data_IF_640844664100
#
_entry.id   IF_640844664100
#
_cell.length_a   1.000
_cell.length_b   1.000
_cell.length_c   1.000
_cell.angle_alpha   90.00
_cell.angle_beta   90.00
_cell.angle_gamma   90.00
#
_symmetry.space_group_name_H-M   'P 1'
#
loop_
_entity.id
_entity.type
_entity.pdbx_description
1 polymer ?
#
# COMPACT_ATOMS: atom_id res chain seq x y z
N UNK A 1 -2.55 -3.64 -41.01
CA UNK A 1 -2.46 -3.23 -39.62
C UNK A 1 -2.52 -1.78 -39.10
N UNK A 2 -3.94 -1.77 -38.77
CA UNK A 2 -4.00 0.03 -38.46
C UNK A 2 -3.38 0.65 -36.90
N UNK A 3 -2.35 1.77 -37.11
CA UNK A 3 -1.57 2.37 -36.60
C UNK A 3 -2.80 2.53 -35.03
N UNK A 4 -2.70 2.58 -34.01
CA UNK A 4 -3.50 2.42 -32.49
C UNK A 4 -3.06 3.81 -32.37
N UNK A 5 -4.09 4.62 -32.40
CA UNK A 5 -4.02 6.37 -32.53
C UNK A 5 -3.17 6.52 -31.06
N UNK A 6 -2.18 6.53 -30.20
CA UNK A 6 -2.10 6.91 -29.62
C UNK A 6 -2.38 8.40 -28.89
N UNK A 7 -2.66 8.97 -29.37
CA UNK A 7 -3.26 10.77 -29.65
C UNK A 7 -4.51 10.39 -28.92
N UNK A 8 -5.58 9.86 -29.05
CA UNK A 8 -7.06 9.58 -28.81
C UNK A 8 -6.67 9.40 -27.38
N UNK A 9 -5.99 7.99 -27.07
CA UNK A 9 -5.99 7.42 -25.79
C UNK A 9 -5.96 7.93 -24.72
N UNK A 10 -4.49 9.17 -24.81
CA UNK A 10 -3.84 9.69 -24.22
C UNK A 10 -4.57 10.96 -23.65
N UNK A 11 -5.83 11.48 -24.85
CA UNK A 11 -6.86 12.38 -24.19
C UNK A 11 -7.30 12.00 -23.24
N UNK A 12 -8.40 10.65 -23.62
CA UNK A 12 -9.22 9.69 -22.92
C UNK A 12 -8.75 9.92 -21.35
N UNK A 13 -7.41 9.07 -21.38
CA UNK A 13 -6.67 8.78 -20.20
C UNK A 13 -6.48 10.33 -19.37
N UNK A 14 -6.25 11.36 -19.66
CA UNK A 14 -6.32 12.70 -19.72
C UNK A 14 -7.72 13.40 -19.00
N UNK A 15 -8.67 12.78 -19.28
CA UNK A 15 -10.02 13.38 -18.81
C UNK A 15 -10.15 12.81 -17.87
N UNK A 16 -9.92 11.21 -18.06
CA UNK A 16 -10.49 10.46 -16.68
C UNK A 16 -9.44 10.39 -15.39
N UNK A 17 -8.26 11.23 -16.05
CA UNK A 17 -7.64 11.55 -14.92
C UNK A 17 -7.89 12.62 -14.19
N UNK A 18 -7.78 14.02 -15.01
CA UNK A 18 -8.91 15.22 -14.39
C UNK A 18 -9.84 15.39 -13.39
N UNK A 19 -11.47 14.26 -14.09
CA UNK A 19 -11.77 13.41 -13.50
C UNK A 19 -11.89 13.19 -11.71
N UNK A 20 -10.87 12.17 -11.87
CA UNK A 20 -10.36 11.32 -10.81
C UNK A 20 -10.03 12.88 -9.85
N UNK A 21 -8.98 13.62 -10.04
CA UNK A 21 -8.65 14.51 -8.96
C UNK A 21 -9.73 15.52 -8.94
N UNK A 22 -11.01 15.61 -9.34
CA UNK A 22 -12.01 16.48 -9.26
C UNK A 22 -13.06 15.67 -8.25
N UNK A 23 -12.98 14.51 -8.21
CA UNK A 23 -14.02 13.53 -7.34
C UNK A 23 -13.29 13.17 -6.29
N UNK A 24 -11.93 12.75 -6.20
CA UNK A 24 -11.32 12.37 -4.95
C UNK A 24 -10.25 13.54 -4.41
N UNK A 25 -9.83 13.95 -2.94
CA UNK A 25 -9.10 14.35 -2.91
C UNK A 25 -7.85 14.16 -2.91
N UNK A 26 -6.74 15.09 -3.70
CA UNK A 26 -5.45 14.69 -4.49
C UNK A 26 -4.85 14.26 -4.10
N UNK A 27 -4.29 12.90 -3.98
CA UNK A 27 -3.50 12.00 -2.93
C UNK A 27 -2.07 12.63 -2.55
N UNK A 28 -1.50 12.77 -1.26
CA UNK A 28 -0.10 13.58 -0.66
C UNK A 28 1.12 12.55 -1.83
N UNK A 29 0.75 11.08 -1.65
CA UNK A 29 1.40 10.34 -2.14
C UNK A 29 1.19 9.49 -3.60
N UNK A 30 2.01 9.62 -4.43
CA UNK A 30 1.44 8.82 -5.79
C UNK A 30 1.89 7.34 -5.87
N UNK A 31 3.36 7.34 -5.09
CA UNK A 31 3.86 5.65 -4.89
C UNK A 31 5.10 5.73 -3.75
N UNK A 32 4.98 4.88 -3.61
CA UNK A 32 5.87 3.91 -2.37
C UNK A 32 7.02 3.10 -3.29
N UNK A 33 7.99 3.55 -3.36
CA UNK A 33 9.64 2.36 -3.50
C UNK A 33 9.81 1.78 -2.41
N UNK A 34 9.96 0.95 -2.07
CA UNK A 34 10.26 -0.04 -0.39
C UNK A 34 11.20 -0.86 -1.73
N UNK A 35 12.24 -1.29 -0.97
CA UNK A 35 14.08 -1.70 -1.04
C UNK A 35 13.60 -2.98 -0.03
N UNK A 36 13.55 -4.12 -0.93
CA UNK A 36 14.06 -5.46 -0.03
C UNK A 36 15.06 -5.55 -0.35
N UNK A 37 15.68 -6.91 0.41
CA UNK A 37 16.82 -7.65 0.18
C UNK A 37 16.72 -9.25 -0.75
N UNK A 38 15.40 -9.55 -0.28
CA UNK A 38 15.21 -10.49 -1.23
C UNK A 38 13.10 -10.50 -1.31
N UNK A 39 13.01 -10.33 -2.77
CA UNK A 39 11.61 -9.78 -3.07
C UNK A 39 10.76 -11.33 -3.56
N UNK A 40 11.27 -12.14 -3.83
CA UNK A 40 10.50 -13.27 -3.59
C UNK A 40 10.41 -13.71 -2.30
N UNK A 41 11.25 -14.43 -1.65
CA UNK A 41 10.72 -14.59 0.41
C UNK A 41 9.72 -13.21 1.01
N UNK A 42 9.62 -12.34 0.89
CA UNK A 42 8.56 -11.42 1.21
C UNK A 42 6.76 -11.23 0.10
N UNK A 43 6.76 -11.90 -1.00
CA UNK A 43 6.08 -11.94 -1.97
C UNK A 43 4.44 -12.34 -1.74
N UNK A 44 4.75 -13.53 -0.70
CA UNK A 44 3.59 -14.27 -0.47
C UNK A 44 2.59 -12.78 0.75
N UNK A 45 4.00 -12.54 1.46
CA UNK A 45 3.48 -11.01 2.55
C UNK A 45 2.60 -10.44 1.80
N UNK A 46 3.42 -9.77 1.09
CA UNK A 46 2.90 -8.37 0.32
C UNK A 46 1.48 -8.42 -0.09
N UNK A 47 1.44 -9.93 -1.59
CA UNK A 47 0.55 -10.63 -1.69
C UNK A 47 -0.74 -10.61 -0.75
N UNK A 48 -0.63 -10.87 0.37
CA UNK A 48 -1.82 -11.32 1.22
C UNK A 48 -2.24 -10.10 1.72
N UNK A 49 -0.87 -9.13 2.21
CA UNK A 49 -1.59 -7.83 2.63
C UNK A 49 -2.51 -7.00 2.46
N UNK A 50 -1.96 -6.54 0.44
CA UNK A 50 -1.92 -5.83 -0.25
C UNK A 50 -3.40 -6.24 -1.01
N UNK A 51 -3.98 -7.44 -1.06
CA UNK A 51 -5.41 -7.55 -1.28
C UNK A 51 -6.55 -7.23 -0.36
N UNK A 52 -5.99 -6.86 0.81
CA UNK A 52 -6.84 -6.45 2.00
C UNK A 52 -7.59 -4.98 1.66
N UNK A 53 -6.49 -4.47 1.03
CA UNK A 53 -6.51 -3.28 0.26
C UNK A 53 -7.17 -2.46 -0.77
N UNK A 54 -7.37 -4.02 -1.35
CA UNK A 54 -8.38 -3.97 -2.50
C UNK A 54 -7.25 -3.91 -4.01
N UNK A 55 -6.09 -3.60 -3.49
CA UNK A 55 -5.12 -3.55 -4.75
C UNK A 55 -5.09 -5.05 -5.59
N UNK A 56 -4.65 -4.80 -7.35
CA UNK A 56 -4.15 -5.91 -8.07
C UNK A 56 -2.54 -5.62 -8.31
N UNK A 57 -2.53 -6.63 -8.85
CA UNK A 57 -0.62 -6.87 -8.96
C UNK A 57 -0.61 -6.04 -10.05
N UNK A 58 0.87 -5.64 -10.05
CA UNK A 58 1.30 -5.00 -11.17
C UNK A 58 3.04 -5.69 -11.53
N UNK A 59 3.43 -5.39 -13.23
CA UNK A 59 4.39 -5.88 -13.31
C UNK A 59 5.35 -4.59 -14.17
N UNK A 60 5.63 -3.42 -13.32
CA UNK A 60 6.24 -2.25 -14.10
C UNK A 60 7.67 -2.80 -14.49
N UNK A 61 8.54 -2.15 -15.04
CA UNK A 61 8.99 -2.56 -16.33
C UNK A 61 10.51 -2.22 -15.25
N UNK A 62 10.72 -1.64 -14.34
CA UNK A 62 12.15 -1.17 -13.34
C UNK A 62 11.51 -1.79 -12.02
N UNK A 63 10.81 -2.16 -11.49
CA UNK A 63 10.63 -2.61 -10.25
C UNK A 63 10.43 -4.34 -10.58
N UNK A 64 10.93 -5.24 -9.28
CA UNK A 64 10.32 -6.24 -9.62
C UNK A 64 9.34 -6.66 -9.07
N UNK A 65 8.10 -6.22 -8.52
CA UNK A 65 6.77 -6.07 -9.01
C UNK A 65 5.54 -5.03 -7.88
N UNK A 66 4.78 -4.65 -8.09
CA UNK A 66 4.03 -3.95 -7.43
C UNK A 66 2.50 -4.07 -7.38
N UNK A 67 1.83 -3.03 -6.58
CA UNK A 67 0.77 -3.23 -6.43
C UNK A 67 -0.21 -1.83 -6.79
N UNK A 68 -0.91 -1.96 -7.18
CA UNK A 68 -2.39 -0.74 -7.64
C UNK A 68 -3.50 -1.15 -7.19
N UNK A 69 -4.20 0.29 -6.93
CA UNK A 69 -5.52 0.16 -6.96
C UNK A 69 -6.04 1.22 -8.37
N UNK A 70 -7.24 0.41 -8.35
CA UNK A 70 -8.40 0.83 -9.55
C UNK A 70 -9.29 1.58 -8.61
N UNK A 71 -9.33 2.58 -9.49
CA UNK A 71 -10.43 3.60 -9.17
C UNK A 71 -11.28 3.88 -10.37
N UNK A 72 -11.98 2.98 -11.23
CA UNK A 72 -12.67 2.76 -12.68
C UNK A 72 -11.38 2.54 -13.24
N UNK A 73 -11.07 3.22 -14.53
CA UNK A 73 -10.26 3.01 -15.38
C UNK A 73 -8.78 3.60 -14.80
N UNK A 74 -8.89 4.29 -13.61
CA UNK A 74 -7.42 5.25 -13.19
C UNK A 74 -7.20 3.84 -12.34
N UNK A 75 -5.29 4.05 -12.84
CA UNK A 75 -4.66 3.05 -11.71
C UNK A 75 -3.79 4.03 -10.75
N UNK A 76 -3.84 4.01 -9.80
CA UNK A 76 -3.61 4.84 -8.99
C UNK A 76 -2.65 4.50 -6.92
N UNK A 77 -2.33 4.88 -6.59
CA UNK A 77 -1.72 4.12 -4.99
C UNK A 77 -0.97 3.38 -5.17
N UNK A 78 0.01 3.55 -5.99
CA UNK A 78 1.21 2.49 -6.49
C UNK A 78 2.10 2.25 -4.93
N UNK A 79 2.23 0.41 -4.71
CA UNK A 79 3.10 0.22 -4.07
C UNK A 79 3.90 -0.95 -4.70
N UNK A 80 5.60 0.16 -4.89
CA UNK A 80 6.41 -1.00 -5.78
C UNK A 80 7.30 -1.72 -4.88
N UNK A 81 7.71 -2.51 -4.95
CA UNK A 81 8.74 -3.41 -4.32
C UNK A 81 10.08 -3.86 -5.15
N UNK A 82 11.58 -3.34 -4.91
CA UNK A 82 12.52 -3.18 -5.88
C UNK A 82 13.37 -4.26 -4.91
N UNK A 83 14.19 -5.44 -5.45
CA UNK A 83 15.23 -6.16 -5.21
C UNK A 83 16.71 -5.45 -4.83
N UNK A 84 16.92 -5.29 -4.15
CA UNK A 84 18.10 -5.34 -3.41
C UNK A 84 18.77 -5.58 -2.51
N UNK A 85 20.01 -6.55 -2.59
CA UNK A 85 20.70 -7.78 -1.64
C UNK A 85 21.22 -6.61 -0.69
N UNK A 86 22.18 -5.80 -0.73
CA UNK A 86 22.67 -5.09 -0.04
C UNK A 86 22.01 -4.11 0.65
N UNK A 87 20.22 -4.04 0.45
CA UNK A 87 19.55 -3.06 1.68
C UNK A 87 19.82 -3.60 2.59
N UNK A 88 18.83 -2.62 4.01
CA UNK A 88 18.90 -3.01 5.14
C UNK A 88 17.51 -2.52 5.59
N UNK A 89 16.89 -3.14 6.19
CA UNK A 89 15.50 -2.05 7.18
C UNK A 89 15.85 -1.12 7.81
N UNK A 90 15.49 -0.03 7.56
CA UNK A 90 15.54 1.50 8.22
C UNK A 90 14.41 1.74 9.46
N UNK A 91 14.53 2.66 10.52
CA UNK A 91 13.59 2.89 11.40
C UNK A 91 12.41 3.40 10.91
N UNK A 92 12.38 4.17 9.67
CA UNK A 92 11.20 4.33 8.50
C UNK A 92 10.09 3.19 8.69
N UNK A 93 8.90 4.18 8.90
CA UNK A 93 7.49 3.25 9.39
C UNK A 93 6.57 3.81 8.20
N UNK A 94 6.27 2.85 7.38
CA UNK A 94 5.14 3.21 6.40
C UNK A 94 3.71 3.07 6.52
N UNK A 95 2.83 3.98 7.41
CA UNK A 95 1.68 4.21 8.02
C UNK A 95 0.29 3.54 6.74
N UNK A 96 -0.40 2.94 6.69
CA UNK A 96 -1.61 3.10 5.89
C UNK A 96 -2.97 2.79 6.72
N UNK A 97 -3.54 4.09 5.95
CA UNK A 97 -4.97 4.32 6.62
C UNK A 97 -6.34 2.79 6.37
N UNK A 98 -6.81 2.60 7.63
CA UNK A 98 -7.59 1.90 7.67
C UNK A 98 -8.52 2.26 7.41
N UNK A 99 -10.10 1.84 7.16
CA UNK A 99 -11.24 2.26 6.70
C UNK A 99 -12.10 1.96 8.27
N UNK A 100 -11.88 0.87 8.62
CA UNK A 100 -12.66 0.62 9.75
C UNK A 100 -11.46 -0.13 11.09
N UNK A 101 -12.15 -0.35 12.20
CA UNK A 101 -11.18 -1.21 13.45
C UNK A 101 -11.10 -2.55 12.87
N UNK A 102 -12.36 -3.08 12.40
CA UNK A 102 -12.57 -4.30 11.73
C UNK A 102 -11.14 -4.29 10.91
N UNK A 103 -11.42 -3.58 9.79
CA UNK A 103 -10.58 -3.62 8.82
C UNK A 103 -8.60 -3.66 9.49
N UNK A 104 -8.15 -3.35 10.81
CA UNK A 104 -6.99 -3.06 11.79
C UNK A 104 -7.01 -4.78 11.69
N UNK A 105 -8.00 -5.39 12.63
CA UNK A 105 -8.26 -6.55 12.66
C UNK A 105 -7.61 -7.57 11.75
N UNK A 106 -8.39 -7.75 10.97
CA UNK A 106 -8.23 -8.29 9.56
C UNK A 106 -6.60 -7.92 8.65
N UNK A 107 -5.98 -6.67 9.18
CA UNK A 107 -4.31 -7.09 8.95
C UNK A 107 -3.88 -8.06 9.93
N UNK A 108 -3.83 -7.38 11.21
CA UNK A 108 -3.07 -8.55 11.99
C UNK A 108 -3.44 -9.52 12.08
N UNK A 109 -4.30 -10.22 11.56
CA UNK A 109 -4.43 -12.09 11.63
C UNK A 109 -3.60 -12.07 9.97
N UNK A 110 -3.72 -11.34 8.84
CA UNK A 110 -3.31 -11.52 7.74
C UNK A 110 -1.56 -11.38 8.26
N UNK A 111 -1.13 -10.38 8.40
CA UNK A 111 0.33 -10.39 9.24
C UNK A 111 1.03 -11.74 9.80
N UNK A 112 -0.25 -12.28 10.97
CA UNK A 112 0.59 -13.08 11.58
C UNK A 112 0.91 -14.43 10.58
N UNK A 113 -0.15 -14.33 9.64
CA UNK A 113 0.06 -15.98 9.21
C UNK A 113 0.03 -16.03 8.15
N UNK A 114 1.24 -14.80 7.85
CA UNK A 114 1.85 -14.70 6.21
C UNK A 114 3.57 -13.89 6.77
N UNK A 115 4.08 -14.34 8.04
CA UNK A 115 5.58 -14.33 8.67
C UNK A 115 6.00 -12.54 9.17
N UNK A 116 5.04 -11.86 9.20
CA UNK A 116 5.03 -10.69 9.94
C UNK A 116 5.59 -10.69 11.17
N UNK A 117 6.73 -9.78 11.83
CA UNK A 117 7.38 -10.33 12.50
C UNK A 117 6.61 -8.63 13.73
N UNK A 118 7.47 -9.11 15.09
CA UNK A 118 7.42 -7.68 16.07
C UNK A 118 6.17 -7.05 16.08
N UNK A 119 5.13 -8.09 16.14
CA UNK A 119 3.65 -7.48 15.88
C UNK A 119 3.03 -6.83 17.78
N UNK A 120 3.14 -5.59 17.19
CA UNK A 120 2.08 -4.82 18.72
C UNK A 120 0.76 -4.37 18.35
N UNK A 121 -0.07 -4.77 19.11
CA UNK A 121 -1.22 -4.57 18.79
C UNK A 121 -2.40 -5.69 17.83
N UNK A 122 -2.98 -5.54 17.29
CA UNK A 122 -4.80 -4.74 17.38
C UNK A 122 -5.05 -4.15 18.56
N UNK A 123 -4.81 -2.71 18.83
CA UNK A 123 -5.37 -1.97 20.11
C UNK A 123 -5.61 0.02 20.02
N UNK A 124 -6.34 0.08 20.88
CA UNK A 124 -6.49 2.03 21.07
C UNK A 124 -4.89 2.38 21.60
N UNK A 125 -4.35 2.99 21.29
CA UNK A 125 -3.13 3.94 21.55
C UNK A 125 -3.61 5.03 22.07
N UNK A 126 -3.62 5.23 23.42
CA UNK A 126 -4.45 6.66 23.80
C UNK A 126 -3.63 7.62 23.74
N UNK A 127 -1.62 7.19 24.32
CA UNK A 127 -0.99 8.26 23.86
C UNK A 127 -0.85 9.25 22.57
N UNK A 128 -1.81 8.53 21.71
CA UNK A 128 -1.60 9.13 19.98
C UNK A 128 -2.80 10.00 19.99
N UNK A 129 -4.04 9.41 20.01
CA UNK A 129 -5.14 9.82 20.43
C UNK A 129 -6.45 8.62 20.55
N UNK A 130 -7.49 9.01 21.35
CA UNK A 130 -8.39 7.99 22.39
C UNK A 130 -9.05 7.57 21.05
N UNK A 131 -9.63 7.66 19.79
CA UNK A 131 -9.58 6.66 18.53
C UNK A 131 -8.83 6.33 17.70
N UNK A 132 -7.46 6.73 18.07
CA UNK A 132 -6.13 5.61 17.29
C UNK A 132 -6.32 4.13 17.59
N UNK A 133 -6.92 3.57 16.84
CA UNK A 133 -6.85 1.55 17.12
C UNK A 133 -5.67 1.78 15.27
N UNK A 134 -4.82 0.47 15.87
CA UNK A 134 -3.28 0.59 15.09
C UNK A 134 -3.11 -0.85 15.64
N UNK A 135 -2.19 -1.41 14.44
CA UNK A 135 -1.43 -2.69 14.42
C UNK A 135 0.08 -2.06 13.92
N UNK A 136 1.34 -2.43 14.83
CA UNK A 136 2.27 -2.13 14.46
C UNK A 136 2.91 -3.62 13.99
N UNK A 137 3.48 -3.68 13.12
CA UNK A 137 4.31 -4.53 12.55
C UNK A 137 5.68 -4.49 11.98
N UNK A 138 6.52 -5.72 11.79
CA UNK A 138 7.37 -5.69 10.65
C UNK A 138 7.47 -6.50 9.32
N UNK A 139 7.49 -6.84 8.40
CA UNK A 139 7.61 -7.22 7.20
C UNK A 139 8.50 -8.55 7.55
N UNK A 140 8.28 -9.33 6.76
CA UNK A 140 9.69 -11.00 7.24
C UNK A 140 11.13 -10.11 6.85
N UNK A 141 11.60 -9.26 6.34
CA UNK A 141 12.82 -8.62 6.39
C UNK A 141 13.07 -7.72 7.31
N UNK A 142 11.79 -7.16 8.16
CA UNK A 142 12.35 -5.98 9.18
C UNK A 142 11.83 -4.62 8.81
N UNK A 143 11.10 -4.40 7.81
CA UNK A 143 10.89 -3.13 7.42
C UNK A 143 9.36 -3.01 8.64
N UNK A 144 9.35 -1.51 8.38
CA UNK A 144 8.71 -1.09 9.85
C UNK A 144 7.21 -0.57 8.73
N UNK A 145 6.10 -1.36 9.49
CA UNK A 145 5.08 -1.04 9.06
C UNK A 145 3.28 -0.58 9.95
N UNK A 146 2.84 0.33 9.96
CA UNK A 146 1.79 0.29 10.92
C UNK A 146 0.42 0.49 9.92
N UNK A 147 -0.25 -0.03 10.36
CA UNK A 147 -2.09 0.03 9.78
C UNK A 147 -3.06 0.52 10.51
N UNK A 148 -3.71 1.70 10.61
CA UNK A 148 -4.09 2.47 11.40
C UNK A 148 -5.58 3.05 11.41
N UNK A 149 -6.22 3.31 12.45
CA UNK A 149 -7.68 3.92 12.12
C UNK A 149 -8.42 4.63 13.30
N UNK A 150 -7.99 6.02 12.40
CA UNK A 150 -8.62 6.92 13.95
C UNK A 150 -9.37 7.95 12.95
N UNK A 151 -10.53 8.52 13.87
CA UNK A 151 -11.51 9.76 13.33
C UNK A 151 -10.48 11.01 13.98
N UNK A 152 -10.05 11.81 12.75
CA UNK A 152 -10.13 13.32 13.58
C UNK A 152 -11.25 14.10 13.51
N UNK A 153 -12.08 13.73 14.76
CA UNK A 153 -13.39 14.99 15.37
C UNK A 153 -12.62 15.83 14.85
N UNK A 154 -12.90 16.97 14.18
CA UNK A 154 -13.26 18.78 13.76
C UNK A 154 -13.24 18.92 15.04
#
# INVERSE_FOLDING_TARGET
MAAYDVTEANEDLREARLRYFETYPFPMFSHIDLRVADADAVRPFYDALMALFGTEPTTPRVVRYGYTRRYGTIRADFFNIFEDPDTRPTLTRIAFAAPSVAFVDDVSRVVRDNGGQNIEGPQYFDQHHPTYYAVFFEDPLGNRFEVCHHRMDK
#
